data_IF_987541378989
#
_entry.id   IF_987541378989
#
_cell.length_a   1.000
_cell.length_b   1.000
_cell.length_c   1.000
_cell.angle_alpha   90.00
_cell.angle_beta   90.00
_cell.angle_gamma   90.00
#
_symmetry.space_group_name_H-M   'P 1'
#
loop_
_entity.id
_entity.type
_entity.pdbx_description
1 polymer ?
#
# COMPACT_ATOMS: atom_id res chain seq x y z
N UNK A 1 10.25 -0.43 6.78
CA UNK A 1 9.60 0.81 7.58
C UNK A 1 10.62 0.88 8.99
N UNK A 2 11.53 0.89 9.10
CA UNK A 2 12.23 0.86 10.25
C UNK A 2 13.16 2.39 10.27
N UNK A 3 12.32 3.16 10.95
CA UNK A 3 12.56 4.60 11.54
C UNK A 3 13.80 4.76 12.59
N UNK A 4 14.91 6.03 12.44
CA UNK A 4 15.88 6.10 13.26
C UNK A 4 15.43 5.65 14.98
N UNK A 5 14.16 5.96 15.54
CA UNK A 5 14.05 5.21 16.97
C UNK A 5 14.26 3.71 16.73
N UNK A 6 13.05 3.22 16.47
CA UNK A 6 13.47 1.86 16.35
C UNK A 6 14.56 1.06 15.47
N UNK A 7 15.14 1.85 14.90
CA UNK A 7 17.08 1.33 14.63
C UNK A 7 17.45 1.09 16.14
N UNK A 8 17.74 2.58 16.61
CA UNK A 8 17.93 2.66 18.03
C UNK A 8 17.92 1.41 18.66
N UNK A 9 16.70 1.05 19.38
CA UNK A 9 15.96 0.28 19.89
C UNK A 9 16.38 -1.35 19.52
N UNK A 10 16.40 -1.43 18.40
CA UNK A 10 16.99 -2.62 17.81
C UNK A 10 18.83 -3.24 17.85
N UNK A 11 19.32 -1.87 17.76
CA UNK A 11 20.54 -2.07 18.12
C UNK A 11 20.96 -2.16 19.37
N UNK A 12 20.47 -1.94 20.27
CA UNK A 12 20.79 -1.60 21.98
C UNK A 12 19.95 -3.01 22.32
N UNK A 13 18.90 -3.83 21.69
CA UNK A 13 19.10 -4.94 22.17
C UNK A 13 19.45 -5.96 21.57
N UNK A 14 20.63 -5.71 20.29
CA UNK A 14 21.40 -6.84 19.88
C UNK A 14 22.65 -7.47 20.90
N UNK A 15 23.20 -8.60 20.94
CA UNK A 15 24.64 -8.97 21.26
C UNK A 15 25.59 -8.48 20.59
N UNK A 16 26.73 -8.50 20.84
CA UNK A 16 27.88 -8.39 20.36
C UNK A 16 27.98 -9.23 19.36
N UNK A 17 27.90 -10.69 19.53
CA UNK A 17 28.18 -11.55 18.66
C UNK A 17 27.09 -11.80 17.93
N UNK A 18 26.36 -11.15 17.41
CA UNK A 18 25.09 -10.95 16.17
C UNK A 18 25.14 -10.54 14.60
N UNK A 19 24.86 -11.20 14.09
CA UNK A 19 24.96 -10.61 12.74
C UNK A 19 24.09 -9.90 11.98
N UNK A 20 23.61 -8.98 11.87
CA UNK A 20 22.50 -8.04 11.30
C UNK A 20 22.64 -7.65 10.04
N UNK A 21 21.77 -8.63 9.07
CA UNK A 21 21.40 -8.14 7.76
C UNK A 21 19.97 -7.17 7.19
N UNK A 22 20.51 -6.11 6.92
CA UNK A 22 19.53 -5.17 6.19
C UNK A 22 19.02 -5.25 4.81
N UNK A 23 18.21 -5.68 4.97
CA UNK A 23 17.32 -6.37 3.47
C UNK A 23 16.16 -5.27 3.40
N UNK A 24 16.16 -4.32 1.72
CA UNK A 24 15.27 -3.66 1.57
C UNK A 24 15.00 -3.00 0.66
N UNK A 25 14.31 -1.80 -0.05
CA UNK A 25 14.03 -1.15 -1.02
C UNK A 25 14.31 0.10 -0.25
N UNK A 26 15.55 0.84 -0.83
CA UNK A 26 15.39 2.37 -0.91
C UNK A 26 14.85 3.27 -1.74
N UNK A 27 13.85 3.20 -2.52
CA UNK A 27 13.86 3.78 -3.69
C UNK A 27 11.91 3.66 -3.54
N UNK A 28 11.44 2.95 -2.44
CA UNK A 28 9.84 3.04 -1.90
C UNK A 28 10.13 3.92 -1.06
N UNK A 29 8.73 4.31 -0.56
CA UNK A 29 8.51 5.52 0.20
C UNK A 29 9.33 5.10 1.94
N UNK A 30 10.03 5.84 2.30
CA UNK A 30 10.47 5.63 3.50
C UNK A 30 9.75 5.53 4.93
N UNK A 31 10.29 5.28 5.88
CA UNK A 31 9.67 4.89 7.27
C UNK A 31 9.19 6.32 7.36
N UNK A 32 7.54 6.22 7.90
CA UNK A 32 6.55 7.17 8.50
C UNK A 32 7.33 7.60 9.78
N UNK A 33 8.34 7.04 10.68
CA UNK A 33 8.98 8.14 11.42
C UNK A 33 10.07 8.73 10.61
N UNK A 34 10.87 9.37 11.87
CA UNK A 34 12.05 10.32 11.14
C UNK A 34 13.06 9.07 10.60
N UNK A 35 13.97 9.94 10.26
CA UNK A 35 15.14 9.70 9.32
C UNK A 35 14.55 8.64 8.38
N UNK A 36 16.04 8.21 7.64
CA UNK A 36 16.13 7.62 6.21
C UNK A 36 17.21 6.37 6.41
N UNK A 37 17.09 5.57 7.31
CA UNK A 37 18.30 4.50 7.55
C UNK A 37 18.97 4.03 6.72
N UNK A 38 17.92 3.00 5.76
CA UNK A 38 18.88 2.06 4.73
C UNK A 38 19.30 3.20 3.80
N UNK A 39 18.98 4.06 3.34
CA UNK A 39 19.75 4.93 2.38
C UNK A 39 20.69 5.65 3.09
N UNK A 40 20.77 6.24 3.92
CA UNK A 40 21.32 7.06 5.48
C UNK A 40 22.54 5.44 5.12
N UNK A 41 22.62 4.60 5.49
CA UNK A 41 23.67 3.15 5.42
C UNK A 41 24.28 3.44 4.25
N UNK A 42 23.08 3.26 2.95
CA UNK A 42 23.73 2.76 1.39
C UNK A 42 24.84 3.82 1.12
N UNK A 43 24.70 5.24 1.53
CA UNK A 43 25.62 6.33 1.18
C UNK A 43 26.84 6.43 1.96
N UNK A 44 26.59 5.69 3.01
CA UNK A 44 28.55 5.13 3.12
C UNK A 44 29.13 3.91 2.85
N UNK A 45 30.40 3.57 3.40
CA UNK A 45 31.34 2.62 3.11
C UNK A 45 31.18 1.26 4.03
N UNK A 46 29.70 1.04 4.73
CA UNK A 46 29.44 -0.33 5.43
C UNK A 46 28.88 -1.15 4.22
N UNK A 47 29.75 -2.31 3.93
CA UNK A 47 29.17 -3.33 3.34
C UNK A 47 28.03 -3.78 2.78
N UNK A 48 27.91 -3.56 1.30
CA UNK A 48 26.25 -3.33 0.72
C UNK A 48 26.23 -4.29 -0.68
N UNK A 49 25.47 -4.63 -0.78
CA UNK A 49 24.98 -5.02 -2.15
C UNK A 49 23.57 -4.93 -2.87
N UNK A 50 23.61 -4.12 -3.80
CA UNK A 50 22.66 -3.95 -4.89
C UNK A 50 22.29 -4.60 -6.03
N UNK A 51 21.01 -5.27 -5.81
CA UNK A 51 20.49 -6.13 -6.53
C UNK A 51 20.21 -4.99 -8.02
N UNK A 52 20.70 -5.60 -9.03
CA UNK A 52 20.37 -4.39 -9.88
C UNK A 52 19.77 -5.39 -11.51
N UNK A 53 19.95 -6.52 -11.91
CA UNK A 53 19.63 -7.14 -12.80
C UNK A 53 18.65 -7.82 -12.35
N UNK A 54 17.59 -7.43 -13.43
CA UNK A 54 16.76 -7.80 -13.66
C UNK A 54 16.55 -9.24 -14.51
N UNK A 55 15.78 -10.13 -13.86
CA UNK A 55 16.17 -11.78 -14.34
C UNK A 55 15.16 -11.30 -16.13
N UNK A 56 15.27 -12.65 -17.07
CA UNK A 56 14.68 -12.43 -18.36
C UNK A 56 12.97 -12.31 -17.89
N UNK A 57 12.58 -13.22 -17.37
CA UNK A 57 11.31 -13.12 -16.74
C UNK A 57 10.25 -12.38 -16.31
N UNK A 58 10.99 -11.46 -15.52
CA UNK A 58 11.04 -10.64 -15.07
C UNK A 58 10.45 -9.31 -16.19
N UNK A 59 11.83 -9.13 -17.06
CA UNK A 59 11.65 -7.93 -18.43
C UNK A 59 10.63 -8.85 -19.41
N UNK A 60 9.74 -9.09 -19.62
CA UNK A 60 8.74 -9.42 -20.44
C UNK A 60 7.41 -8.84 -19.39
N UNK A 61 7.44 -8.46 -18.15
CA UNK A 61 6.98 -7.98 -17.41
C UNK A 61 6.55 -6.06 -17.77
N UNK A 62 5.61 -5.30 -18.12
CA UNK A 62 6.00 -4.09 -18.24
C UNK A 62 5.77 -3.00 -16.54
N UNK A 63 5.17 -3.96 -15.75
CA UNK A 63 5.43 -3.84 -14.52
C UNK A 63 6.21 -3.46 -13.72
N UNK A 64 7.38 -4.50 -13.75
CA UNK A 64 8.94 -4.52 -13.56
C UNK A 64 9.53 -3.26 -14.60
N UNK A 65 9.57 -3.24 -15.60
CA UNK A 65 10.07 -2.48 -16.27
C UNK A 65 9.95 -0.99 -16.25
N UNK A 66 8.75 -0.97 -15.99
CA UNK A 66 8.26 0.38 -15.75
C UNK A 66 8.49 0.85 -14.51
N UNK A 67 8.73 0.35 -13.45
CA UNK A 67 9.04 0.51 -12.02
C UNK A 67 10.31 0.78 -12.11
N UNK A 68 11.31 0.44 -13.18
CA UNK A 68 12.89 0.88 -13.10
C UNK A 68 12.98 2.02 -13.85
N UNK A 69 12.00 2.24 -14.72
CA UNK A 69 12.13 3.39 -15.96
C UNK A 69 11.82 4.89 -14.80
N UNK A 70 10.47 4.51 -14.09
CA UNK A 70 9.58 5.71 -13.05
C UNK A 70 10.97 6.05 -12.22
N UNK A 71 11.32 4.86 -11.58
CA UNK A 71 12.90 5.35 -10.64
C UNK A 71 13.71 6.09 -10.98
N UNK A 72 14.27 5.56 -12.49
CA UNK A 72 15.26 6.76 -13.44
C UNK A 72 14.99 8.09 -13.57
N UNK A 73 13.77 8.21 -13.32
CA UNK A 73 12.70 9.60 -13.98
C UNK A 73 12.59 9.05 -15.32
N UNK A 74 12.09 8.29 -15.86
CA UNK A 74 11.92 7.89 -17.26
C UNK A 74 10.59 8.07 -17.54
N UNK A 75 9.66 8.17 -18.36
CA UNK A 75 8.22 7.99 -18.48
C UNK A 75 7.87 6.22 -19.20
N UNK A 76 6.81 6.17 -18.22
CA UNK A 76 6.47 4.64 -18.39
C UNK A 76 5.99 4.04 -19.98
N UNK A 77 6.93 3.53 -20.36
CA UNK A 77 5.87 2.62 -21.46
C UNK A 77 4.33 2.29 -21.02
N UNK A 78 3.14 2.62 -22.26
CA UNK A 78 2.09 2.84 -21.86
C UNK A 78 1.25 1.93 -22.98
N UNK A 79 0.40 1.49 -22.66
CA UNK A 79 -1.13 0.52 -22.93
C UNK A 79 -0.35 -0.58 -24.52
N UNK A 80 0.47 -0.99 -24.66
CA UNK A 80 0.91 -1.60 -24.84
C UNK A 80 -0.20 -3.35 -25.02
N UNK A 81 -0.02 -4.18 -26.29
CA UNK A 81 -1.03 -4.57 -26.19
C UNK A 81 -0.38 -6.34 -25.63
N UNK A 82 -1.62 -7.21 -25.03
CA UNK A 82 -1.35 -8.28 -23.95
C UNK A 82 -0.16 -8.13 -22.97
N UNK A 83 0.28 -6.74 -22.40
CA UNK A 83 0.77 -6.59 -20.97
C UNK A 83 0.25 -6.60 -19.86
N UNK A 84 0.93 -5.79 -19.03
CA UNK A 84 0.13 -5.56 -17.69
C UNK A 84 0.25 -4.36 -17.55
N UNK A 85 0.66 -3.83 -17.56
CA UNK A 85 0.78 -2.09 -17.46
C UNK A 85 -0.22 -0.75 -18.58
N UNK A 86 -1.36 -0.33 -18.02
CA UNK A 86 -2.11 -0.04 -18.90
C UNK A 86 -2.47 2.06 -18.21
N UNK A 87 -2.82 3.05 -18.91
CA UNK A 87 -2.86 3.90 -18.74
C UNK A 87 -4.55 4.32 -19.20
N UNK A 88 -5.31 4.93 -18.37
CA UNK A 88 -6.68 5.33 -19.06
C UNK A 88 -6.98 6.60 -18.66
N UNK A 89 -7.15 7.34 -19.79
CA UNK A 89 -7.29 8.96 -19.33
C UNK A 89 -8.96 9.09 -19.21
N UNK A 90 -8.81 10.22 -17.72
CA UNK A 90 -9.77 10.07 -17.43
C UNK A 90 -9.60 11.91 -16.61
N UNK A 91 -10.93 12.69 -17.01
CA UNK A 91 -10.95 14.07 -16.34
C UNK A 91 -11.68 14.18 -15.12
N UNK A 92 -11.73 15.36 -14.38
CA UNK A 92 -12.82 15.13 -13.14
C UNK A 92 -14.03 15.39 -12.66
N UNK A 93 -14.37 15.29 -14.14
CA UNK A 93 -16.28 15.42 -14.14
C UNK A 93 -16.41 13.81 -14.17
N UNK A 94 -15.42 12.95 -14.84
CA UNK A 94 -15.54 11.67 -15.56
C UNK A 94 -15.25 10.29 -14.50
N UNK A 95 -14.04 10.93 -13.49
CA UNK A 95 -13.14 10.26 -13.22
C UNK A 95 -14.16 9.10 -12.10
N UNK A 96 -14.85 9.56 -11.13
CA UNK A 96 -15.76 8.66 -10.50
C UNK A 96 -16.46 7.28 -11.07
N UNK A 97 -16.99 7.79 -12.42
CA UNK A 97 -17.68 7.34 -13.65
C UNK A 97 -16.99 5.77 -13.80
N UNK A 98 -15.60 6.57 -14.39
CA UNK A 98 -14.96 5.52 -14.86
C UNK A 98 -14.58 4.55 -14.56
N UNK A 99 -13.50 5.31 -12.64
CA UNK A 99 -13.00 4.40 -12.09
C UNK A 99 -14.04 2.74 -11.63
N UNK A 100 -15.20 3.66 -11.52
CA UNK A 100 -16.20 2.58 -10.94
C UNK A 100 -16.99 1.19 -11.86
N UNK A 101 -16.57 2.45 -13.35
CA UNK A 101 -16.85 1.21 -14.61
C UNK A 101 -15.97 0.57 -14.67
N UNK A 102 -14.49 0.66 -14.60
CA UNK A 102 -13.24 0.00 -14.88
C UNK A 102 -13.33 -1.20 -13.09
N UNK A 103 -13.67 -0.99 -12.33
CA UNK A 103 -13.72 -1.58 -11.22
C UNK A 103 -14.58 -2.91 -11.30
N UNK A 104 -15.95 -2.44 -11.67
CA UNK A 104 -17.05 -3.17 -11.70
C UNK A 104 -17.51 -4.23 -13.04
N UNK A 105 -17.15 -3.42 -13.91
CA UNK A 105 -17.47 -4.31 -15.15
C UNK A 105 -16.45 -4.80 -16.37
N UNK A 106 -15.48 -3.28 -16.46
CA UNK A 106 -14.21 -3.98 -17.32
C UNK A 106 -13.37 -4.93 -17.37
N UNK A 107 -12.12 -4.66 -15.93
CA UNK A 107 -11.67 -5.73 -15.44
C UNK A 107 -12.22 -7.04 -14.60
N UNK A 108 -13.25 -6.59 -15.01
CA UNK A 108 -14.25 -8.22 -14.00
C UNK A 108 -14.51 -9.29 -15.59
N UNK A 109 -14.87 -8.38 -16.48
CA UNK A 109 -15.55 -9.02 -17.65
C UNK A 109 -14.22 -9.45 -18.65
N UNK A 110 -13.32 -8.29 -18.80
CA UNK A 110 -12.09 -8.72 -18.98
C UNK A 110 -10.71 -9.97 -18.72
N UNK A 111 -10.82 -9.68 -17.40
CA UNK A 111 -9.45 -10.08 -16.51
C UNK A 111 -10.36 -11.53 -15.57
N UNK A 112 -11.16 -11.58 -15.73
CA UNK A 112 -12.27 -12.62 -14.21
C UNK A 112 -11.60 -12.42 -13.38
N UNK A 113 -11.35 -10.32 -12.98
CA UNK A 113 -11.25 -10.62 -11.53
C UNK A 113 -12.25 -10.48 -10.83
N UNK A 114 -12.10 -10.65 -9.51
CA UNK A 114 -13.21 -10.29 -8.72
C UNK A 114 -13.45 -8.90 -7.98
N UNK A 115 -13.88 -8.55 -8.52
CA UNK A 115 -13.69 -6.66 -8.38
C UNK A 115 -13.20 -6.33 -6.62
N UNK A 116 -13.88 -7.36 -5.72
CA UNK A 116 -13.92 -6.61 -4.34
C UNK A 116 -12.18 -7.65 -3.85
N UNK A 117 -12.06 -9.32 -4.06
CA UNK A 117 -11.00 -9.85 -3.90
C UNK A 117 -9.52 -9.39 -4.50
N UNK A 118 -9.78 -9.10 -6.05
CA UNK A 118 -8.40 -9.15 -6.74
C UNK A 118 -7.73 -8.04 -7.21
N UNK A 119 -8.91 -6.82 -7.06
CA UNK A 119 -8.83 -5.31 -7.00
C UNK A 119 -8.47 -5.13 -6.14
N UNK A 120 -7.36 -3.75 -6.22
CA UNK A 120 -7.42 -3.04 -4.85
C UNK A 120 -6.74 -1.41 -5.38
N UNK A 121 -7.49 -0.68 -4.64
CA UNK A 121 -7.08 0.58 -5.51
C UNK A 121 -6.39 1.18 -4.56
N UNK A 122 -5.34 2.00 -5.20
CA UNK A 122 -4.37 2.73 -4.10
C UNK A 122 -4.19 4.14 -4.24
N UNK A 123 -4.65 5.33 -3.64
CA UNK A 123 -5.16 6.80 -3.95
C UNK A 123 -3.33 7.27 -3.07
N UNK A 124 -3.27 8.37 -3.49
CA UNK A 124 -2.65 9.45 -3.33
C UNK A 124 -2.23 9.85 -1.93
N UNK A 125 -3.99 10.29 -1.72
CA UNK A 125 -4.36 11.10 -0.93
C UNK A 125 -5.66 10.12 -0.18
N UNK A 126 -6.04 10.62 1.19
CA UNK A 126 -7.23 10.28 2.00
C UNK A 126 -7.97 10.61 1.81
N UNK A 127 -8.04 12.32 1.89
CA UNK A 127 -9.72 13.14 2.10
C UNK A 127 -9.78 14.57 0.55
N UNK A 128 -9.05 13.90 -0.39
CA UNK A 128 -9.51 15.00 -1.76
C UNK A 128 -10.78 13.49 -2.11
N UNK A 129 -10.96 14.72 -3.47
CA UNK A 129 -12.55 14.31 -3.75
C UNK A 129 -11.75 12.73 -4.70
N UNK A 130 -11.22 12.53 -4.78
CA UNK A 130 -10.25 11.05 -5.60
C UNK A 130 -9.55 10.52 -4.58
N UNK A 131 -9.88 10.65 -3.23
CA UNK A 131 -9.64 9.99 -1.96
C UNK A 131 -10.02 8.92 -1.43
N UNK A 132 -9.37 8.04 -0.79
CA UNK A 132 -9.54 6.62 -0.14
C UNK A 132 -11.17 6.98 0.56
N UNK A 133 -11.41 7.98 1.31
CA UNK A 133 -12.56 8.43 1.87
C UNK A 133 -13.89 7.95 1.23
N UNK A 134 -13.39 8.94 -0.05
CA UNK A 134 -15.03 9.47 -1.30
C UNK A 134 -14.88 7.84 -1.73
N UNK A 135 -13.80 7.02 -2.49
CA UNK A 135 -13.58 5.97 -2.92
C UNK A 135 -14.24 5.10 -2.23
N UNK A 136 -13.91 4.54 -1.40
CA UNK A 136 -14.69 3.68 0.00
C UNK A 136 -16.13 3.52 -0.07
N UNK A 137 -16.43 5.28 -0.25
CA UNK A 137 -18.30 5.27 -0.33
C UNK A 137 -18.78 4.74 -1.80
N UNK A 138 -18.27 5.44 -2.27
CA UNK A 138 -18.36 4.38 -3.71
C UNK A 138 -18.59 3.57 -3.99
N UNK A 139 -17.45 2.70 -3.95
CA UNK A 139 -17.35 1.39 -4.24
C UNK A 139 -18.15 0.35 -3.57
N UNK A 140 -18.04 0.96 -1.98
CA UNK A 140 -19.52 0.23 -1.35
C UNK A 140 -20.61 0.09 -1.75
N UNK A 141 -21.15 1.14 -2.03
CA UNK A 141 -22.46 1.76 -2.18
C UNK A 141 -22.80 0.82 -3.64
N UNK A 142 -22.04 0.32 -4.82
CA UNK A 142 -21.87 -0.05 -5.96
C UNK A 142 -21.34 -1.70 -6.14
N UNK A 143 -20.27 -1.71 -5.27
CA UNK A 143 -19.93 -3.26 -5.11
C UNK A 143 -20.41 -4.36 -4.31
N UNK A 144 -20.96 -3.49 -3.06
CA UNK A 144 -21.58 -4.20 -2.10
C UNK A 144 -23.19 -3.94 -1.83
N UNK A 145 -24.01 -4.99 -2.53
CA UNK A 145 -25.46 -4.43 -2.41
C UNK A 145 -26.44 -5.05 -0.86
N UNK A 146 -25.39 -5.84 -0.09
CA UNK A 146 -26.60 -6.34 0.78
C UNK A 146 -26.85 -5.10 1.97
N UNK A 147 -28.25 -5.70 2.06
CA UNK A 147 -28.91 -4.79 2.80
C UNK A 147 -28.37 -5.16 4.75
N UNK A 148 -27.99 -6.24 5.41
CA UNK A 148 -27.16 -6.36 6.38
C UNK A 148 -26.02 -5.60 6.64
N UNK A 149 -26.04 -4.57 7.38
CA UNK A 149 -25.18 -3.26 7.69
C UNK A 149 -25.31 -3.00 9.27
N UNK A 150 -24.10 -2.23 9.77
CA UNK A 150 -24.17 -2.15 11.25
C UNK A 150 -23.06 -0.49 10.91
N UNK A 151 -24.09 0.15 12.11
CA UNK A 151 -23.39 1.96 11.94
C UNK A 151 -23.02 1.86 13.13
N UNK A 152 -21.66 2.52 13.49
CA UNK A 152 -20.97 3.01 14.29
C UNK A 152 -20.05 4.08 13.89
N UNK A 153 -20.03 5.30 14.50
CA UNK A 153 -19.30 6.33 14.51
C UNK A 153 -19.27 7.04 13.39
N UNK A 154 -20.34 7.08 12.59
CA UNK A 154 -20.85 7.82 11.23
C UNK A 154 -20.49 6.88 10.04
N UNK A 155 -20.00 5.39 10.33
CA UNK A 155 -19.37 4.49 9.23
C UNK A 155 -20.30 3.28 9.10
N UNK A 156 -20.49 3.27 7.73
CA UNK A 156 -21.60 1.77 7.70
C UNK A 156 -20.40 1.01 7.23
N UNK A 157 -20.54 -0.56 8.08
CA UNK A 157 -20.20 -1.44 7.73
C UNK A 157 -21.24 -2.86 6.86
N UNK A 158 -21.28 -3.32 6.11
CA UNK A 158 -22.36 -4.13 5.65
C UNK A 158 -21.32 -5.32 5.63
N UNK A 159 -22.26 -6.30 5.33
CA UNK A 159 -21.86 -7.75 5.23
C UNK A 159 -21.08 -7.76 4.23
N UNK A 160 -19.87 -8.85 4.27
CA UNK A 160 -19.10 -9.02 2.85
C UNK A 160 -18.14 -7.68 2.60
N UNK A 161 -18.14 -6.58 3.00
CA UNK A 161 -17.22 -5.77 3.22
C UNK A 161 -15.72 -6.06 3.03
N UNK A 162 -15.18 -5.82 1.90
CA UNK A 162 -13.35 -5.26 2.38
C UNK A 162 -13.03 -4.46 3.31
N UNK A 163 -12.65 -4.82 4.49
CA UNK A 163 -11.90 -3.62 5.57
C UNK A 163 -10.70 -4.11 5.76
N UNK A 164 -9.45 -2.83 6.37
CA UNK A 164 -8.53 -3.45 6.94
C UNK A 164 -7.95 -3.02 8.47
N UNK A 165 -7.75 -3.28 9.05
CA UNK A 165 -7.15 -2.78 10.35
C UNK A 165 -6.24 -1.62 10.62
N UNK A 166 -6.55 -0.72 11.32
CA UNK A 166 -6.01 0.18 11.32
C UNK A 166 -5.01 0.73 12.49
N UNK A 167 -4.53 -0.06 13.19
CA UNK A 167 -3.77 -0.25 14.60
C UNK A 167 -3.71 -1.48 15.09
N UNK A 168 -2.50 -1.63 15.58
CA UNK A 168 -2.30 -2.94 16.25
C UNK A 168 -2.73 -3.49 17.43
N UNK A 169 -3.92 -4.54 17.21
CA UNK A 169 -4.15 -5.00 18.23
C UNK A 169 -4.07 -6.32 18.93
N UNK A 170 -3.20 -6.35 19.71
CA UNK A 170 -2.41 -7.88 20.38
C UNK A 170 -4.18 -8.68 21.23
N UNK A 171 -4.91 -8.17 21.66
CA UNK A 171 -5.94 -8.48 22.91
C UNK A 171 -7.18 -9.64 21.64
N UNK A 172 -7.06 -9.14 20.16
CA UNK A 172 -7.99 -10.20 19.28
C UNK A 172 -7.13 -11.42 19.30
N UNK A 173 -8.26 -12.37 19.70
CA UNK A 173 -7.75 -13.69 19.75
C UNK A 173 -8.55 -14.37 18.32
N UNK A 174 -8.15 -15.50 17.37
CA UNK A 174 -8.06 -16.00 16.74
C UNK A 174 -9.34 -17.16 17.19
N UNK A 175 -10.75 -17.39 15.96
CA UNK A 175 -12.09 -18.34 16.76
C UNK A 175 -11.39 -19.31 15.91
N UNK A 176 -9.97 -19.56 15.26
CA UNK A 176 -9.13 -20.94 15.09
C UNK A 176 -8.34 -21.41 15.63
N UNK A 177 -8.68 -22.40 16.66
CA UNK A 177 -7.62 -23.05 17.44
C UNK A 177 -6.54 -23.57 16.89
N UNK A 178 -6.58 -23.82 15.96
CA UNK A 178 -5.26 -24.03 14.73
C UNK A 178 -4.16 -22.92 14.42
N UNK A 179 -4.91 -22.10 14.40
CA UNK A 179 -3.78 -20.35 14.25
C UNK A 179 -3.57 -20.28 15.62
N UNK A 180 -2.35 -19.97 15.63
CA UNK A 180 -1.39 -19.57 17.26
C UNK A 180 -0.65 -18.28 17.07
N UNK A 181 -1.57 -16.93 16.13
CA UNK A 181 -1.02 -16.25 15.93
C UNK A 181 -1.87 -15.17 16.43
N UNK A 182 -2.18 -14.70 17.87
CA UNK A 182 -3.16 -14.04 18.39
C UNK A 182 -2.79 -12.42 17.71
N UNK A 183 -3.48 -11.49 17.58
CA UNK A 183 -3.92 -10.67 17.52
C UNK A 183 -3.90 -10.04 16.10
N UNK A 184 -4.50 -9.13 15.63
CA UNK A 184 -4.36 -8.06 14.44
C UNK A 184 -3.72 -6.93 13.85
N UNK A 185 -3.25 -7.18 12.99
CA UNK A 185 -2.22 -5.75 12.77
C UNK A 185 -2.49 -5.11 11.83
N UNK A 186 -1.92 -3.77 11.90
CA UNK A 186 -2.09 -2.30 11.00
C UNK A 186 -1.57 -2.69 9.95
N UNK A 187 -2.93 -2.37 9.01
CA UNK A 187 -2.61 -3.14 7.41
C UNK A 187 -2.99 -4.41 6.93
N UNK A 188 -3.18 -5.37 8.02
CA UNK A 188 -4.50 -6.65 7.43
C UNK A 188 -5.79 -6.15 6.94
N UNK A 189 -6.02 -6.85 5.74
CA UNK A 189 -7.12 -6.78 5.44
C UNK A 189 -7.88 -8.24 5.19
N UNK A 190 -9.27 -7.88 6.00
CA UNK A 190 -10.41 -9.28 5.36
C UNK A 190 -11.28 -8.85 5.43
N UNK A 191 -12.18 -9.17 5.58
CA UNK A 191 -13.89 -9.68 4.70
C UNK A 191 -14.79 -9.64 6.02
N UNK A 192 -15.81 -9.03 6.14
CA UNK A 192 -17.03 -9.12 7.27
C UNK A 192 -17.89 -10.50 6.47
N UNK A 193 -17.90 -11.25 7.13
CA UNK A 193 -18.61 -12.83 7.50
C UNK A 193 -19.83 -12.73 8.15
N UNK A 194 -19.44 -11.78 9.54
CA UNK A 194 -21.16 -11.84 10.09
C UNK A 194 -21.02 -10.77 10.80
N UNK A 195 -21.98 -10.45 11.15
CA UNK A 195 -22.93 -8.84 11.68
C UNK A 195 -23.70 -9.29 12.50
N UNK A 196 -23.60 -9.28 13.74
CA UNK A 196 -24.75 -9.52 14.88
C UNK A 196 -24.61 -7.73 15.74
N UNK A 197 -26.16 -7.60 15.38
CA UNK A 197 -26.75 -6.31 16.28
C UNK A 197 -27.56 -6.19 17.16
N UNK A 198 -27.47 -7.11 17.58
CA UNK A 198 -27.49 -7.97 19.38
C UNK A 198 -26.75 -7.38 20.06
N UNK A 199 -25.27 -8.19 19.48
CA UNK A 199 -24.43 -8.09 20.56
C UNK A 199 -23.53 -7.25 19.75
N UNK A 200 -23.71 -6.23 19.29
CA UNK A 200 -22.84 -4.87 18.50
C UNK A 200 -21.57 -5.44 18.24
N UNK A 201 -21.18 -6.36 17.61
CA UNK A 201 -20.22 -7.59 17.03
C UNK A 201 -20.68 -7.65 15.71
N UNK A 202 -19.25 -8.10 15.19
CA UNK A 202 -18.60 -8.74 13.92
C UNK A 202 -17.51 -9.36 13.41
N UNK A 203 -17.68 -10.50 13.06
CA UNK A 203 -16.81 -11.42 12.67
C UNK A 203 -16.00 -11.20 11.15
N UNK A 204 -14.52 -11.18 11.31
CA UNK A 204 -13.98 -10.61 9.86
C UNK A 204 -13.05 -11.57 9.98
N UNK A 205 -12.72 -12.43 8.43
CA UNK A 205 -12.24 -13.76 7.84
C UNK A 205 -10.81 -12.90 7.03
N UNK A 206 -9.92 -13.05 7.54
CA UNK A 206 -8.73 -11.93 7.15
C UNK A 206 -8.03 -12.86 5.86
N UNK A 207 -7.47 -12.33 5.27
CA UNK A 207 -6.40 -13.01 3.83
C UNK A 207 -5.44 -14.19 4.51
N UNK A 208 -5.06 -13.83 5.48
CA UNK A 208 -4.50 -15.02 6.00
C UNK A 208 -4.86 -16.35 6.53
N UNK A 209 -6.26 -15.82 6.33
CA UNK A 209 -7.24 -17.01 7.03
C UNK A 209 -7.77 -17.12 8.21
N UNK A 210 -6.83 -15.84 8.69
CA UNK A 210 -7.69 -15.94 10.75
C UNK A 210 -8.67 -15.39 10.44
N UNK A 211 -9.64 -15.40 11.58
CA UNK A 211 -11.26 -15.12 11.72
C UNK A 211 -10.86 -14.94 13.10
N UNK A 212 -11.55 -13.62 13.19
CA UNK A 212 -11.58 -12.83 14.53
C UNK A 212 -13.18 -12.26 14.43
N UNK A 213 -13.22 -12.20 15.69
CA UNK A 213 -14.48 -11.68 16.55
C UNK A 213 -14.14 -9.84 17.32
N UNK A 214 -14.96 -9.31 16.30
CA UNK A 214 -14.56 -7.42 17.17
C UNK A 214 -15.78 -7.47 17.73
N UNK A 215 -15.63 -6.67 19.15
CA UNK A 215 -16.64 -5.70 19.67
C UNK A 215 -16.78 -4.57 19.11
N UNK A 216 -18.02 -3.94 19.94
CA UNK A 216 -18.03 -3.04 19.24
C UNK A 216 -16.92 -1.53 19.77
N UNK A 217 -16.27 -1.46 20.64
CA UNK A 217 -15.03 -0.80 20.67
C UNK A 217 -13.84 -0.90 20.06
N UNK A 218 -14.23 -1.88 19.08
CA UNK A 218 -12.61 -2.73 18.57
C UNK A 218 -12.49 -2.00 16.98
N UNK A 219 -14.39 -2.26 16.60
CA UNK A 219 -14.53 -1.54 15.09
C UNK A 219 -14.21 -0.03 15.00
N UNK A 220 -14.04 0.49 15.97
CA UNK A 220 -12.90 1.75 15.73
C UNK A 220 -11.67 1.36 14.50
N UNK A 221 -10.87 0.89 14.97
CA UNK A 221 -9.44 0.24 14.52
C UNK A 221 -10.08 -0.24 13.10
N UNK A 222 -11.08 -0.13 12.68
CA UNK A 222 -11.44 -0.81 10.82
C UNK A 222 -11.78 0.33 10.03
N UNK A 223 -11.13 0.64 9.13
CA UNK A 223 -11.53 1.10 7.75
C UNK A 223 -12.16 0.33 6.83
N UNK A 224 -13.21 0.88 6.16
CA UNK A 224 -13.66 -0.01 4.28
C UNK A 224 -12.07 -0.04 3.93
N UNK A 225 -11.94 -1.22 3.12
CA UNK A 225 -10.58 -0.89 2.36
C UNK A 225 -10.59 -1.28 1.01
N UNK A 226 -11.44 -1.06 0.17
CA UNK A 226 -11.99 -1.48 -1.44
C UNK A 226 -10.66 -0.33 -2.19
N UNK A 227 -10.51 0.79 -1.26
CA UNK A 227 -9.59 2.09 -1.39
C UNK A 227 -8.66 1.98 -0.24
N UNK A 228 -7.40 1.97 -0.31
CA UNK A 228 -6.35 2.37 0.73
C UNK A 228 -5.29 3.25 0.45
N UNK A 229 -4.63 3.77 0.82
CA UNK A 229 -3.31 4.89 0.67
C UNK A 229 -2.15 4.26 0.24
N UNK A 230 -1.54 4.65 -0.57
CA UNK A 230 -0.27 3.95 -1.03
C UNK A 230 0.49 3.60 0.18
N UNK A 231 0.75 4.52 0.95
CA UNK A 231 1.62 4.56 2.44
C UNK A 231 1.02 3.08 2.97
N UNK A 232 -0.55 2.84 3.05
CA UNK A 232 -0.83 1.48 3.87
C UNK A 232 -0.46 0.45 3.01
N UNK A 233 -0.28 0.80 1.66
CA UNK A 233 0.08 -0.81 1.19
C UNK A 233 1.12 -1.56 1.46
N UNK A 234 2.25 -0.64 2.43
CA UNK A 234 3.32 -0.90 2.16
C UNK A 234 3.70 -2.14 2.99
N UNK A 235 4.30 -3.70 2.47
CA UNK A 235 4.55 -4.53 2.42
C UNK A 235 2.91 -5.43 2.10
N UNK A 236 2.13 -4.87 1.96
CA UNK A 236 1.26 -5.89 0.72
C UNK A 236 1.56 -5.83 -0.88
N UNK A 237 0.81 -6.98 -1.59
CA UNK A 237 0.94 -7.13 -2.96
C UNK A 237 -0.44 -7.71 -3.46
N UNK A 238 -1.02 -7.11 -4.40
CA UNK A 238 -2.24 -7.21 -5.11
C UNK A 238 -1.97 -7.94 -6.14
N UNK A 239 -3.09 -8.88 -6.55
CA UNK A 239 -2.83 -9.16 -8.16
C UNK A 239 -3.28 -7.99 -9.10
N UNK A 240 -4.28 -7.17 -8.98
CA UNK A 240 -4.47 -5.88 -9.59
C UNK A 240 -4.49 -4.76 -8.92
N UNK A 241 -3.82 -3.78 -9.46
CA UNK A 241 -3.72 -2.48 -8.59
C UNK A 241 -4.57 -1.12 -9.47
N UNK A 242 -5.16 -0.52 -8.88
CA UNK A 242 -5.29 0.09 -9.84
C UNK A 242 -5.06 2.25 -8.91
N UNK A 243 -4.68 2.85 -9.85
CA UNK A 243 -4.15 3.91 -8.89
C UNK A 243 -4.77 5.51 -9.66
N UNK A 244 -5.60 6.14 -9.28
CA UNK A 244 -5.97 7.35 -9.43
C UNK A 244 -4.51 8.41 -9.43
N UNK A 245 -4.65 8.92 -10.67
CA UNK A 245 -3.69 9.49 -11.26
C UNK A 245 -4.45 11.35 -11.23
N UNK A 246 -4.68 11.93 -10.81
CA UNK A 246 -5.84 13.24 -10.14
C UNK A 246 -4.89 13.69 -9.29
N UNK A 247 -5.49 15.59 -9.83
CA UNK A 247 -5.12 16.34 -8.38
C UNK A 247 -4.89 16.46 -7.34
N UNK A 248 -3.99 16.24 -6.61
CA UNK A 248 -3.57 16.22 -5.23
C UNK A 248 -2.54 17.16 -4.51
N UNK A 249 -2.35 17.36 -3.27
CA UNK A 249 -0.91 17.87 -2.76
C UNK A 249 0.06 17.62 -3.90
N UNK A 250 0.81 18.54 -4.23
CA UNK A 250 2.34 18.48 -4.75
C UNK A 250 3.12 17.53 -4.14
N UNK A 251 3.19 17.57 -2.58
CA UNK A 251 4.23 17.17 -1.78
C UNK A 251 3.69 14.94 -1.72
N UNK A 252 2.53 14.81 -2.08
CA UNK A 252 1.85 13.49 -2.93
C UNK A 252 2.30 13.08 -4.39
N UNK A 253 2.60 13.92 -5.08
CA UNK A 253 2.87 13.88 -5.88
C UNK A 253 4.10 13.44 -6.73
N UNK A 254 4.92 12.90 -6.31
CA UNK A 254 6.24 12.00 -6.08
C UNK A 254 6.39 10.65 -6.98
N UNK A 255 7.71 10.89 -7.26
CA UNK A 255 8.37 9.61 -7.76
C UNK A 255 8.10 8.32 -6.67
N UNK A 256 8.93 8.43 -5.24
CA UNK A 256 9.00 7.50 -4.72
C UNK A 256 7.30 6.94 -4.48
N UNK A 257 6.46 7.43 -3.85
CA UNK A 257 4.93 6.93 -3.95
C UNK A 257 4.35 6.31 -5.44
N UNK A 258 4.63 7.12 -6.65
CA UNK A 258 4.36 5.81 -7.98
C UNK A 258 4.69 4.97 -7.82
N UNK A 259 6.17 4.96 -7.41
CA UNK A 259 7.54 3.49 -7.21
C UNK A 259 6.61 3.11 -6.95
N UNK A 260 6.06 2.94 -5.14
CA UNK A 260 5.87 2.14 -4.47
C UNK A 260 4.60 0.94 -4.68
N UNK A 261 3.61 2.18 -5.33
CA UNK A 261 2.65 1.86 -5.61
C UNK A 261 2.07 0.95 -6.94
N UNK A 262 3.25 0.90 -7.71
CA UNK A 262 3.19 0.17 -8.72
C UNK A 262 3.73 -0.98 -8.17
N UNK A 263 4.94 -1.37 -7.57
CA UNK A 263 5.23 -2.60 -7.38
C UNK A 263 4.84 -3.22 -5.97
N UNK A 264 3.32 -2.96 -6.05
CA UNK A 264 2.56 -3.65 -4.95
C UNK A 264 1.88 -4.78 -6.03
N UNK A 265 2.00 -4.39 -7.01
CA UNK A 265 0.94 -5.30 -8.22
C UNK A 265 1.48 -6.53 -8.71
N UNK A 266 1.14 -7.96 -8.68
CA UNK A 266 1.20 -9.00 -9.17
C UNK A 266 1.52 -8.88 -10.79
N UNK A 267 -0.06 -9.07 -11.11
CA UNK A 267 -0.18 -9.08 -12.41
C UNK A 267 -0.69 -8.11 -13.23
N UNK A 268 -1.34 -6.80 -12.61
CA UNK A 268 -1.82 -5.89 -13.50
C UNK A 268 -1.69 -4.16 -12.61
N UNK A 269 -1.10 -3.66 -13.39
CA UNK A 269 -1.56 -1.81 -13.15
C UNK A 269 -2.21 -1.90 -14.02
N UNK A 270 -3.23 -1.14 -13.42
CA UNK A 270 -3.98 0.43 -14.49
C UNK A 270 -3.83 1.76 -13.93
N UNK A 271 -3.63 2.81 -14.50
CA UNK A 271 -3.04 4.32 -13.95
C UNK A 271 -4.36 4.88 -14.42
N UNK A 272 -5.44 5.68 -13.85
CA UNK A 272 -6.43 6.03 -14.53
C UNK A 272 -6.69 7.36 -13.70
N UNK A 273 -6.77 8.60 -14.80
CA UNK A 273 -6.77 10.19 -14.57
C UNK A 273 -6.17 10.82 -15.92
N UNK A 274 -5.15 12.03 -15.73
CA UNK A 274 -4.35 12.57 -15.94
C UNK A 274 -3.20 12.33 -16.42
N UNK A 275 -2.76 12.41 -17.82
CA UNK A 275 -1.52 11.98 -17.92
C UNK A 275 -0.43 13.16 -17.81
N UNK A 276 -0.59 14.58 -17.32
CA UNK A 276 0.33 15.76 -16.52
C UNK A 276 0.22 15.16 -15.30
N UNK A 277 -0.56 14.67 -14.77
CA UNK A 277 -0.19 14.00 -12.82
C UNK A 277 0.85 13.15 -13.16
N UNK A 278 0.82 12.40 -14.05
CA UNK A 278 1.77 11.03 -14.14
C UNK A 278 3.12 11.61 -14.99
N UNK A 279 2.87 12.80 -15.42
CA UNK A 279 4.03 13.71 -15.66
C UNK A 279 5.05 14.07 -14.68
N UNK A 280 4.31 14.39 -13.65
CA UNK A 280 4.62 15.33 -12.36
C UNK A 280 4.67 14.52 -11.78
N UNK A 281 4.54 13.41 -11.74
CA UNK A 281 5.18 12.40 -10.50
C UNK A 281 6.02 11.60 -10.75
N UNK A 282 6.58 11.43 -12.16
CA UNK A 282 7.65 10.80 -12.59
C UNK A 282 9.08 12.10 -12.72
N UNK A 283 8.67 13.13 -12.49
CA UNK A 283 9.72 14.15 -12.72
C UNK A 283 9.84 14.78 -11.20
N UNK A 284 9.15 14.46 -10.48
CA UNK A 284 9.40 14.97 -8.85
C UNK A 284 9.67 14.04 -8.16
N UNK A 285 11.30 14.19 -7.62
CA UNK A 285 12.10 13.55 -7.06
C UNK A 285 11.86 14.18 -5.33
N UNK A 286 11.39 15.14 -4.94
CA UNK A 286 11.89 16.01 -3.61
C UNK A 286 11.31 15.06 -2.76
N UNK A 287 10.26 13.96 -2.66
CA UNK A 287 9.91 13.25 -1.85
C UNK A 287 11.08 12.15 -0.99
N UNK A 288 11.74 11.57 -1.35
CA UNK A 288 13.00 11.35 -0.75
C UNK A 288 14.03 11.92 0.26
N UNK A 289 13.79 13.15 0.04
CA UNK A 289 14.90 14.05 0.90
C UNK A 289 14.32 14.08 1.93
N UNK A 290 14.91 13.77 2.79
CA UNK A 290 15.13 14.06 4.62
C UNK A 290 16.00 14.36 4.85
N UNK A 291 16.10 15.60 6.11
CA UNK A 291 17.70 16.15 6.95
C UNK A 291 17.58 14.98 8.00
N UNK A 292 18.87 14.50 7.35
CA UNK A 292 19.47 13.35 8.42
C UNK A 292 20.45 13.41 8.85
N UNK A 293 21.49 13.52 9.82
CA UNK A 293 23.11 13.29 9.99
C UNK A 293 23.36 11.83 10.24
N UNK A 294 22.87 10.60 10.16
CA UNK A 294 23.21 9.60 10.15
C UNK A 294 24.70 9.00 9.24
N UNK A 295 24.11 9.41 8.07
CA UNK A 295 25.28 9.06 7.07
C UNK A 295 26.62 9.62 7.63
N UNK A 296 26.47 10.86 7.49
CA UNK A 296 27.66 11.47 7.99
C UNK A 296 28.45 11.41 9.44
N UNK A 297 27.71 10.94 10.60
CA UNK A 297 27.85 10.16 11.94
C UNK A 297 28.63 8.81 11.78
N UNK A 298 27.90 7.96 11.00
CA UNK A 298 28.51 6.98 10.46
C UNK A 298 30.41 6.81 9.77
N UNK A 299 30.52 8.03 8.58
CA UNK A 299 31.84 8.09 7.80
C UNK A 299 32.75 8.50 9.07
N UNK A 300 32.35 9.86 9.68
CA UNK A 300 32.97 10.19 11.34
C UNK A 300 33.67 8.99 11.91
N UNK A 301 32.71 8.39 12.50
CA UNK A 301 33.07 7.19 13.92
C UNK A 301 34.17 6.41 12.49
N UNK A 302 33.96 5.51 11.34
CA UNK A 302 34.05 4.85 10.79
C UNK A 302 35.58 5.19 10.59
N UNK A 303 36.01 6.92 10.28
CA UNK A 303 37.51 7.08 10.27
C UNK A 303 38.08 6.70 11.32
N UNK A 304 37.37 7.35 12.71
CA UNK A 304 37.94 7.78 14.13
C UNK A 304 38.08 6.05 14.36
N UNK A 305 37.75 4.93 14.09
CA UNK A 305 37.85 3.62 14.01
C UNK A 305 39.43 3.10 13.58
N UNK A 306 39.78 3.48 12.10
CA UNK A 306 40.75 3.54 11.19
C UNK A 306 42.24 3.74 12.11
#
# INVERSE_FOLDING_TARGET
MVDIKLMDKLLKALSSNTALILVGDHNQLPSVGPGNVLKDILDTDIKSVRLKKIFRQAQESNIVVNAHRINDGLYPILNQKNKDFFFIDSNSNNFQKDILDLVKNRLPNYYKLDPINDIQILAPSKKSSWGVLNLNNVLQENLNKNSKFFKINNRIFKLKDKVMQVRNNYDLESLDPSNFDDGVYNGDIGRIIELDKERESLKIEFYDGNIVSYKKEDIKDLDLSYAITIHKSQGSEFDCVVIPMMPTSFMLLNRNLLYTAITRAKKLVILIGEKRILKQMVRNNKGSQRLTNLSFWIKELSEALK
#
